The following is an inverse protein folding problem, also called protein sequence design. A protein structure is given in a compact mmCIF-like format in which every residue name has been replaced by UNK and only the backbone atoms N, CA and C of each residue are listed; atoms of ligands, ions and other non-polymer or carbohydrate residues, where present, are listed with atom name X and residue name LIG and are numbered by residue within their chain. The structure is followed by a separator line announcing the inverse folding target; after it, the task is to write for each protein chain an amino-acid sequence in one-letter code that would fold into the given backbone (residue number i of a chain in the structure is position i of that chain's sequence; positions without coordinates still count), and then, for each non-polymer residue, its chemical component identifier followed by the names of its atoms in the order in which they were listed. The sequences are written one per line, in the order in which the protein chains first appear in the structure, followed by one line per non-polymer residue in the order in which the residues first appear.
data_IF_969077830490
#
_entry.id   IF_969077830490
#
_cell.length_a   1.000
_cell.length_b   1.000
_cell.length_c   1.000
_cell.angle_alpha   90.00
_cell.angle_beta   90.00
_cell.angle_gamma   90.00
#
_symmetry.space_group_name_H-M   'P 1'
#
loop_
_entity.id
_entity.type
_entity.pdbx_description
1 polymer ?
#
# COMPACT_ATOMS: atom_id res chain seq x y z
N UNK A 1 8.09 -50.03 -7.01
CA UNK A 1 6.87 -49.23 -7.03
C UNK A 1 6.25 -48.07 -6.03
N UNK A 2 6.06 -46.41 -5.73
CA UNK A 2 6.19 -45.93 -6.63
C UNK A 2 6.63 -44.31 -6.06
N UNK A 3 7.16 -44.07 -6.71
CA UNK A 3 7.64 -42.37 -6.64
C UNK A 3 6.71 -41.68 -6.94
N UNK A 4 6.68 -40.78 -5.58
CA UNK A 4 5.88 -39.81 -5.48
C UNK A 4 6.59 -38.24 -4.92
N UNK A 5 6.47 -37.81 -6.46
CA UNK A 5 7.14 -36.54 -6.59
C UNK A 5 6.33 -35.52 -5.76
N UNK A 6 6.69 -34.84 -4.21
CA UNK A 6 5.97 -33.48 -3.58
C UNK A 6 6.04 -32.18 -4.66
N UNK A 7 4.95 -31.93 -4.75
CA UNK A 7 4.94 -30.71 -6.08
C UNK A 7 5.45 -29.47 -5.02
N UNK A 8 6.36 -28.74 -6.05
CA UNK A 8 6.90 -27.44 -6.01
C UNK A 8 5.54 -26.38 -5.55
N UNK A 9 5.02 -26.11 -4.81
CA UNK A 9 3.94 -24.53 -4.40
C UNK A 9 4.67 -24.01 -4.93
N UNK A 10 4.26 -23.46 -6.42
CA UNK A 10 4.63 -22.24 -6.65
C UNK A 10 3.30 -21.10 -6.41
N UNK A 11 3.92 -20.52 -5.17
CA UNK A 11 3.05 -18.95 -4.56
C UNK A 11 2.83 -18.43 -6.25
N UNK A 12 1.87 -18.54 -6.21
CA UNK A 12 1.17 -17.17 -7.29
C UNK A 12 1.45 -15.39 -6.75
N UNK A 13 1.95 -15.13 -7.50
CA UNK A 13 2.55 -13.68 -6.84
C UNK A 13 1.32 -13.40 -8.23
N UNK A 14 0.02 -12.98 -7.79
CA UNK A 14 -1.18 -12.43 -7.84
C UNK A 14 -0.73 -11.23 -8.53
N UNK A 15 -0.73 -10.53 -9.78
CA UNK A 15 -0.12 -9.99 -10.07
C UNK A 15 -1.52 -8.79 -9.77
N UNK A 16 -0.79 -8.04 -8.24
CA UNK A 16 -2.35 -7.26 -8.17
C UNK A 16 -2.19 -5.82 -9.27
N UNK A 17 -3.47 -5.60 -9.84
CA UNK A 17 -3.83 -4.56 -10.52
C UNK A 17 -2.96 -3.42 -10.26
N UNK A 18 -2.17 -2.46 -11.13
CA UNK A 18 -1.04 -1.53 -10.55
C UNK A 18 -2.34 -0.55 -9.99
N UNK A 19 -2.35 -0.55 -8.03
CA UNK A 19 -2.82 0.62 -7.28
C UNK A 19 -2.27 2.16 -8.08
N UNK A 20 -3.51 2.78 -8.39
CA UNK A 20 -3.07 4.36 -8.70
C UNK A 20 -1.69 4.99 -7.95
N UNK A 21 -0.98 5.60 -7.64
CA UNK A 21 -0.51 6.45 -7.00
C UNK A 21 -1.18 7.55 -6.27
N UNK A 22 -1.29 7.64 -5.35
CA UNK A 22 -2.57 8.58 -5.08
C UNK A 22 -1.55 9.23 -4.14
N UNK A 23 -0.21 9.82 -3.98
CA UNK A 23 0.54 10.65 -3.80
C UNK A 23 1.17 11.76 -5.34
N UNK A 24 1.88 13.00 -4.65
CA UNK A 24 1.97 13.77 -5.96
C UNK A 24 4.12 13.11 -5.69
N UNK A 25 4.43 12.77 -6.92
CA UNK A 25 5.72 11.68 -6.24
C UNK A 25 6.74 13.25 -6.64
N UNK A 26 6.47 14.16 -7.19
CA UNK A 26 7.56 15.05 -7.26
C UNK A 26 7.47 15.62 -5.69
N UNK A 27 6.62 16.32 -4.90
CA UNK A 27 6.84 16.68 -3.89
C UNK A 27 6.95 15.85 -2.38
N UNK A 28 6.66 14.76 -2.59
CA UNK A 28 7.29 13.69 -1.78
C UNK A 28 8.89 13.51 -1.73
N UNK A 29 9.33 13.60 -3.10
CA UNK A 29 10.58 13.30 -3.17
C UNK A 29 11.60 14.50 -2.86
N UNK A 30 10.86 15.40 -3.02
CA UNK A 30 11.50 16.77 -2.78
C UNK A 30 11.75 17.30 -0.95
N UNK A 31 10.76 16.58 -0.66
CA UNK A 31 10.59 16.59 1.07
C UNK A 31 11.50 15.73 1.50
N UNK A 32 11.53 14.42 1.33
CA UNK A 32 12.51 13.32 1.35
C UNK A 32 13.82 13.93 1.19
N UNK A 33 14.13 14.78 0.33
CA UNK A 33 15.48 15.39 -0.13
C UNK A 33 16.11 16.46 0.85
N UNK A 34 14.83 17.66 1.21
CA UNK A 34 15.11 18.50 2.19
C UNK A 34 15.58 18.24 3.16
N UNK A 35 15.20 16.74 4.08
CA UNK A 35 15.52 15.97 5.38
C UNK A 35 17.30 15.44 5.00
N UNK A 36 17.84 15.47 3.49
CA UNK A 36 19.29 15.44 3.50
C UNK A 36 19.57 13.63 3.09
N UNK A 37 17.95 13.47 3.19
CA UNK A 37 17.50 11.56 2.31
C UNK A 37 17.76 11.55 0.96
N UNK A 38 17.41 10.31 0.42
CA UNK A 38 17.08 10.19 -1.38
C UNK A 38 16.09 8.85 -1.46
N UNK A 39 15.44 9.10 -1.94
CA UNK A 39 14.20 8.16 -2.75
C UNK A 39 14.57 7.01 -3.58
N UNK A 40 14.42 6.17 -3.17
CA UNK A 40 14.32 4.75 -4.03
C UNK A 40 13.25 5.00 -5.40
N UNK A 41 13.53 3.84 -6.14
CA UNK A 41 12.54 3.89 -7.40
C UNK A 41 10.90 3.08 -7.30
N UNK A 42 11.36 2.07 -5.70
CA UNK A 42 10.13 1.81 -5.59
C UNK A 42 9.36 2.65 -4.42
N UNK A 43 9.94 3.20 -3.49
CA UNK A 43 9.36 3.71 -2.37
C UNK A 43 8.20 4.44 -2.24
N UNK A 44 7.94 5.20 -3.89
CA UNK A 44 6.58 5.96 -3.66
C UNK A 44 5.50 4.52 -4.12
N UNK A 45 5.42 3.77 -4.78
CA UNK A 45 4.53 2.62 -4.87
C UNK A 45 4.60 1.72 -3.13
N UNK A 46 5.22 2.18 -2.76
CA UNK A 46 5.58 1.82 -1.27
C UNK A 46 4.65 2.22 -0.69
N UNK A 47 4.75 3.34 -0.39
CA UNK A 47 4.42 4.87 0.45
C UNK A 47 2.65 4.44 -0.28
N UNK A 48 2.77 4.68 -1.30
CA UNK A 48 0.87 4.58 -1.99
C UNK A 48 0.34 3.78 -1.26
N UNK A 49 0.96 2.64 -1.54
CA UNK A 49 0.13 1.22 -0.69
C UNK A 49 -0.12 1.34 1.07
N UNK A 50 1.00 1.71 1.33
CA UNK A 50 1.01 2.33 3.02
C UNK A 50 -0.41 3.34 3.07
N UNK A 51 -0.34 4.47 2.13
CA UNK A 51 -1.49 5.33 2.40
C UNK A 51 -3.07 4.38 2.54
N UNK A 52 -3.46 3.72 0.86
CA UNK A 52 -4.20 3.16 1.06
C UNK A 52 -4.73 2.55 2.20
N UNK A 53 -3.87 1.72 2.87
CA UNK A 53 -4.27 0.83 4.16
C UNK A 53 -4.79 1.72 4.87
N UNK A 54 -3.87 2.77 5.59
CA UNK A 54 -4.49 3.79 6.14
C UNK A 54 -6.16 4.78 6.04
N UNK A 55 -6.20 4.74 4.58
CA UNK A 55 -7.36 4.88 4.27
C UNK A 55 -8.42 4.20 4.31
N UNK A 56 -8.00 2.46 4.20
CA UNK A 56 -9.16 1.27 4.33
C UNK A 56 -9.64 1.53 6.01
N UNK A 57 -8.44 1.37 6.83
CA UNK A 57 -8.49 1.23 7.72
C UNK A 57 -9.97 2.80 8.56
N UNK A 58 -9.11 4.17 8.26
CA UNK A 58 -10.26 4.57 8.28
C UNK A 58 -11.67 4.82 8.04
N UNK A 59 -12.04 4.40 6.78
CA UNK A 59 -13.34 3.84 6.40
C UNK A 59 -13.60 3.08 7.26
N UNK A 60 -12.87 1.98 7.73
CA UNK A 60 -13.70 0.92 8.66
C UNK A 60 -14.13 1.55 9.79
N UNK A 61 -13.20 2.30 10.09
CA UNK A 61 -13.56 3.23 11.63
C UNK A 61 -14.92 4.21 11.68
N UNK A 62 -14.85 4.58 10.09
CA UNK A 62 -15.62 5.60 9.48
C UNK A 62 -17.46 4.99 10.06
N UNK A 63 -17.47 3.80 8.91
CA UNK A 63 -18.25 3.03 8.94
C UNK A 63 -19.38 1.84 10.08
N UNK A 64 -17.77 1.72 11.05
CA UNK A 64 -18.10 1.55 12.39
C UNK A 64 -19.02 2.24 13.17
N UNK A 65 -18.87 3.80 13.13
CA UNK A 65 -19.68 5.07 13.25
C UNK A 65 -20.39 4.97 13.17
N UNK A 66 -21.07 4.02 11.99
CA UNK A 66 -22.73 4.41 11.17
C UNK A 66 -22.24 6.08 10.14
N UNK A 67 -21.22 6.40 10.02
CA UNK A 67 -20.65 7.85 9.39
C UNK A 67 -20.63 7.09 7.67
N UNK A 68 -20.92 8.36 6.45
CA UNK A 68 -20.07 8.09 5.74
C UNK A 68 -19.16 8.75 5.58
N UNK A 69 -19.19 9.73 6.02
CA UNK A 69 -18.07 11.03 6.36
C UNK A 69 -16.63 10.72 6.85
N UNK A 70 -15.59 10.63 6.42
CA UNK A 70 -14.23 10.13 7.01
C UNK A 70 -13.94 11.58 7.68
N UNK A 71 -13.69 11.39 8.82
CA UNK A 71 -13.08 12.87 9.76
C UNK A 71 -11.70 12.49 9.96
N UNK A 72 -10.82 13.49 10.73
CA UNK A 72 -9.63 13.43 11.55
C UNK A 72 -9.72 12.37 11.50
N UNK A 73 -10.35 12.13 13.11
CA UNK A 73 -10.74 11.19 13.64
C UNK A 73 -10.40 9.86 13.27
N UNK A 74 -11.02 9.67 11.96
CA UNK A 74 -11.22 8.27 11.68
C UNK A 74 -9.63 7.80 10.77
N UNK A 75 -8.29 8.70 10.88
CA UNK A 75 -7.21 7.98 9.91
C UNK A 75 -6.19 7.94 10.99
#
# INVERSE_FOLDING_TARGET
MAKKKAAKKKTAKKKAAKKEILIVASKTKAYIKSQGMMTSSDAIGALSDAIYALIDAAIARTKANRRSTVKPQDL
#
